data_IF_512859508336
#
_entry.id   IF_512859508336
#
_cell.length_a   1.000
_cell.length_b   1.000
_cell.length_c   1.000
_cell.angle_alpha   90.00
_cell.angle_beta   90.00
_cell.angle_gamma   90.00
#
_symmetry.space_group_name_H-M   'P 1'
#
loop_
_entity.id
_entity.type
_entity.pdbx_description
1 polymer ?
#
# COMPACT_ATOMS: atom_id res chain seq x y z
N UNK A 1 -31.13 -0.82 -2.00
CA UNK A 1 -30.05 0.36 -1.33
C UNK A 1 -28.65 -0.12 -1.94
N UNK A 2 -27.71 0.54 -2.44
CA UNK A 2 -26.57 -0.03 -2.74
C UNK A 2 -25.70 0.29 -1.69
N UNK A 3 -24.76 -1.16 -1.89
CA UNK A 3 -23.95 -2.17 -1.11
C UNK A 3 -22.79 -0.87 -1.13
N UNK A 4 -22.73 -0.23 -0.42
CA UNK A 4 -20.57 0.39 0.00
C UNK A 4 -19.62 -0.64 -0.77
N UNK A 5 -18.44 -0.12 -1.94
CA UNK A 5 -17.62 -1.37 -2.42
C UNK A 5 -16.32 -0.58 -1.14
N UNK A 6 -15.70 -1.08 -0.29
CA UNK A 6 -14.51 -0.84 0.28
C UNK A 6 -13.34 -1.34 -0.33
N UNK A 7 -12.35 -0.66 -0.74
CA UNK A 7 -10.97 -1.25 -1.12
C UNK A 7 -9.94 -0.76 -0.33
N UNK A 8 -9.87 -1.89 0.75
CA UNK A 8 -8.53 -1.49 2.08
C UNK A 8 -7.14 -2.04 1.31
N UNK A 9 -6.26 -0.96 1.84
CA UNK A 9 -5.25 -0.59 2.02
C UNK A 9 -4.24 -1.04 2.87
N UNK A 10 -3.21 -1.26 3.64
CA UNK A 10 -2.70 -1.81 4.61
C UNK A 10 -1.30 -0.85 4.27
N UNK A 11 -1.00 0.08 5.23
CA UNK A 11 0.12 1.28 5.31
C UNK A 11 0.91 0.63 6.56
N UNK A 12 2.13 1.39 7.11
CA UNK A 12 3.09 1.13 8.03
C UNK A 12 2.30 1.13 9.13
N UNK A 13 1.94 2.13 9.52
CA UNK A 13 1.30 2.79 10.58
C UNK A 13 0.02 3.38 10.64
N UNK A 14 -1.16 3.12 9.50
CA UNK A 14 -2.09 3.60 9.24
C UNK A 14 -2.80 2.54 8.64
N UNK A 15 -4.21 2.64 7.71
CA UNK A 15 -4.71 2.08 6.96
C UNK A 15 -5.85 3.31 5.81
N UNK A 16 -6.06 2.74 4.29
CA UNK A 16 -6.64 3.77 3.66
C UNK A 16 -7.70 3.24 2.73
N UNK A 17 -8.82 3.30 2.68
CA UNK A 17 -9.78 2.80 2.70
C UNK A 17 -10.83 3.65 0.82
N UNK A 18 -10.06 3.10 -0.17
CA UNK A 18 -11.45 3.60 -1.21
C UNK A 18 -12.27 3.53 -1.51
N UNK A 19 -13.49 4.26 -1.32
CA UNK A 19 -14.92 3.77 -1.90
C UNK A 19 -15.16 4.14 -3.40
N UNK A 20 -15.21 2.62 -3.93
CA UNK A 20 -15.40 3.04 -5.54
C UNK A 20 -16.63 3.43 -6.06
N UNK A 21 -17.57 3.27 -4.67
CA UNK A 21 -19.02 3.48 -5.45
C UNK A 21 -19.67 4.65 -4.53
N UNK A 22 -18.96 5.76 -4.28
CA UNK A 22 -19.15 6.94 -2.98
C UNK A 22 -20.23 7.51 -4.22
N UNK A 23 -20.10 7.92 -5.59
CA UNK A 23 -20.97 8.51 -6.22
C UNK A 23 -22.60 8.04 -6.20
N UNK A 24 -22.75 6.96 -6.27
CA UNK A 24 -23.70 5.64 -6.11
C UNK A 24 -24.62 5.52 -4.60
N UNK A 25 -24.06 6.50 -3.66
CA UNK A 25 -24.03 6.23 -2.27
C UNK A 25 -24.98 7.21 -1.61
N UNK A 26 -26.23 7.03 -0.96
CA UNK A 26 -26.68 7.97 0.01
C UNK A 26 -26.75 8.45 0.82
N UNK A 27 -27.27 9.98 1.16
CA UNK A 27 -26.43 10.78 2.03
C UNK A 27 -26.37 10.03 3.29
N UNK A 28 -27.52 9.41 3.70
CA UNK A 28 -27.29 8.65 4.78
C UNK A 28 -26.07 7.74 5.28
N UNK A 29 -25.42 6.86 3.73
CA UNK A 29 -24.68 5.93 4.02
C UNK A 29 -23.47 6.77 3.98
N UNK A 30 -22.93 7.96 3.53
CA UNK A 30 -22.14 8.89 3.22
C UNK A 30 -22.01 9.11 4.51
N UNK A 31 -22.59 10.01 5.29
CA UNK A 31 -23.06 9.92 6.69
C UNK A 31 -22.44 9.25 8.00
N UNK A 32 -22.96 8.32 7.71
CA UNK A 32 -22.43 6.90 8.66
C UNK A 32 -21.01 6.81 8.58
N UNK A 33 -20.59 6.36 7.19
CA UNK A 33 -18.83 6.05 6.78
C UNK A 33 -18.31 7.39 7.58
N UNK A 34 -18.66 8.55 7.08
CA UNK A 34 -18.01 9.84 7.96
C UNK A 34 -18.48 9.99 9.14
N UNK A 35 -18.55 9.86 9.72
CA UNK A 35 -19.10 9.41 11.09
C UNK A 35 -18.00 8.23 12.07
N UNK A 36 -17.91 7.64 11.61
CA UNK A 36 -17.17 6.22 11.62
C UNK A 36 -15.80 6.99 11.61
N UNK A 37 -15.30 7.07 10.31
CA UNK A 37 -14.25 7.85 10.44
C UNK A 37 -13.43 8.74 11.26
N UNK A 38 -15.01 9.74 11.81
CA UNK A 38 -14.26 10.91 12.83
C UNK A 38 -14.03 10.38 14.16
N UNK A 39 -14.71 9.55 14.71
CA UNK A 39 -14.51 9.04 15.94
C UNK A 39 -13.69 7.96 16.50
N UNK A 40 -12.85 8.11 15.12
CA UNK A 40 -11.53 7.08 15.42
C UNK A 40 -10.58 8.33 14.78
N UNK A 41 -11.21 9.79 15.03
CA UNK A 41 -9.64 10.16 14.69
C UNK A 41 -9.45 10.73 13.15
N UNK A 42 -9.94 9.93 11.89
CA UNK A 42 -9.61 9.55 10.95
C UNK A 42 -10.06 10.67 10.11
N UNK A 43 -9.15 10.61 8.73
CA UNK A 43 -9.19 12.14 7.67
C UNK A 43 -10.07 11.49 6.64
N UNK A 44 -11.34 11.64 6.13
CA UNK A 44 -12.52 11.73 4.79
C UNK A 44 -11.99 12.41 3.64
N UNK A 45 -11.64 11.98 2.82
CA UNK A 45 -11.43 12.83 1.49
C UNK A 45 -12.19 12.44 0.26
N UNK A 46 -13.12 13.35 0.15
CA UNK A 46 -14.03 13.32 -0.83
C UNK A 46 -13.94 13.26 -2.44
N UNK A 47 -12.60 14.46 -2.62
CA UNK A 47 -12.18 14.44 -3.76
C UNK A 47 -11.74 13.03 -4.20
N UNK A 48 -10.79 12.45 -3.34
CA UNK A 48 -10.37 10.68 -3.66
C UNK A 48 -10.84 9.92 -3.74
N UNK A 49 -12.29 9.81 -2.99
CA UNK A 49 -13.04 9.09 -2.24
C UNK A 49 -12.61 8.10 -1.40
N UNK A 50 -11.36 8.53 -1.02
CA UNK A 50 -11.05 7.53 0.36
C UNK A 50 -11.11 7.91 2.03
N UNK A 51 -10.79 7.28 2.63
CA UNK A 51 -10.75 7.96 4.06
C UNK A 51 -9.09 6.73 4.70
N UNK A 52 -8.49 7.69 5.75
CA UNK A 52 -8.29 6.83 6.39
C UNK A 52 -7.75 7.31 7.58
N UNK A 53 -7.51 6.02 8.47
CA UNK A 53 -7.12 5.87 10.02
C UNK A 53 -6.54 5.53 10.30
N UNK A 54 -5.43 6.46 11.30
CA UNK A 54 -4.11 6.17 11.75
C UNK A 54 -3.72 4.94 13.17
N UNK A 55 -4.06 3.75 12.46
CA UNK A 55 -3.98 2.32 12.83
C UNK A 55 -3.45 1.20 12.22
N UNK A 56 -3.08 0.34 12.37
CA UNK A 56 -1.61 -0.66 12.22
C UNK A 56 -3.06 -1.39 12.17
N UNK A 57 -3.95 -2.25 10.89
CA UNK A 57 -5.37 -3.30 10.76
C UNK A 57 -4.61 -4.05 9.31
N UNK A 58 -4.82 -5.58 9.85
CA UNK A 58 -4.69 -6.70 9.28
C UNK A 58 -6.16 -6.37 8.13
N UNK A 59 -6.21 -7.52 7.23
CA UNK A 59 -7.07 -6.78 6.18
C UNK A 59 -8.19 -7.81 7.07
N UNK A 60 -8.19 -8.70 7.67
CA UNK A 60 -9.03 -9.62 8.61
C UNK A 60 -9.85 -8.92 9.58
N UNK A 61 -8.71 -7.87 10.41
CA UNK A 61 -9.26 -7.25 11.57
C UNK A 61 -10.10 -5.90 11.40
N UNK A 62 -9.82 -5.75 9.71
CA UNK A 62 -10.94 -4.87 9.48
C UNK A 62 -12.34 -5.58 9.30
N UNK A 63 -12.20 -6.53 8.03
CA UNK A 63 -13.21 -7.08 8.32
C UNK A 63 -14.62 -7.16 9.70
N UNK A 64 -13.51 -7.44 10.21
CA UNK A 64 -14.50 -7.93 11.89
C UNK A 64 -14.62 -6.77 12.39
N UNK A 65 -14.37 -5.35 12.28
CA UNK A 65 -14.41 -4.28 12.56
C UNK A 65 -15.72 -3.74 11.77
N UNK A 66 -15.48 -3.73 10.42
CA UNK A 66 -17.18 -3.82 9.72
C UNK A 66 -18.48 -4.70 10.56
N UNK A 67 -18.17 -5.93 10.88
CA UNK A 67 -19.20 -6.54 11.33
C UNK A 67 -19.26 -6.13 13.00
N UNK A 68 -18.65 -5.81 13.58
CA UNK A 68 -18.90 -5.07 14.92
C UNK A 68 -19.79 -3.81 14.68
N UNK A 69 -19.09 -2.88 14.00
CA UNK A 69 -20.10 -1.61 13.77
C UNK A 69 -21.45 -2.31 12.94
N UNK A 70 -21.20 -2.83 12.31
CA UNK A 70 -22.87 -3.54 11.58
C UNK A 70 -22.99 -2.68 10.14
N UNK A 71 -21.80 -2.59 9.92
CA UNK A 71 -21.47 -1.69 8.05
C UNK A 71 -22.42 -3.42 7.39
N UNK A 72 -22.51 -3.52 6.47
CA UNK A 72 -23.23 -3.82 5.35
C UNK A 72 -22.12 -3.04 4.36
N UNK A 73 -20.97 -3.91 4.10
CA UNK A 73 -20.17 -2.94 3.01
C UNK A 73 -19.40 -4.78 2.26
N UNK A 74 -19.19 -4.43 1.08
CA UNK A 74 -18.08 -5.32 0.23
C UNK A 74 -17.09 -4.77 0.63
N UNK A 75 -15.82 -5.61 0.93
CA UNK A 75 -14.56 -4.99 1.00
C UNK A 75 -14.04 -5.89 0.39
N UNK A 76 -12.57 -5.18 -0.33
CA UNK A 76 -11.64 -6.28 -1.29
C UNK A 76 -10.31 -5.27 -0.44
N UNK A 77 -9.54 -6.18 0.24
CA UNK A 77 -7.14 -5.84 0.02
C UNK A 77 -7.16 -5.84 -1.26
N UNK A 78 -6.67 -4.15 -1.38
CA UNK A 78 -5.49 -3.62 -2.00
C UNK A 78 -4.56 -4.74 -1.68
N UNK A 79 -3.72 -5.71 -2.11
CA UNK A 79 -2.29 -6.09 -2.09
C UNK A 79 -1.53 -4.95 -2.97
N UNK A 80 -1.05 -4.13 -2.50
CA UNK A 80 0.40 -3.33 -2.91
C UNK A 80 1.41 -4.25 -3.15
N UNK A 81 1.36 -4.86 -4.59
CA UNK A 81 2.47 -5.61 -5.36
C UNK A 81 3.28 -4.73 -4.92
N UNK A 82 4.28 -4.46 -4.14
CA UNK A 82 6.09 -4.30 -3.90
C UNK A 82 6.09 -4.86 -5.39
N UNK A 83 6.33 -4.00 -6.35
CA UNK A 83 7.43 -3.97 -7.65
C UNK A 83 8.27 -4.40 -6.82
N UNK A 84 8.77 -5.67 -6.40
CA UNK A 84 10.10 -6.20 -6.15
C UNK A 84 11.25 -5.16 -6.51
N UNK A 85 11.10 -3.74 -5.77
CA UNK A 85 12.32 -2.80 -4.84
C UNK A 85 13.29 -3.08 -5.79
N UNK A 86 12.75 -2.73 -7.05
CA UNK A 86 13.75 -2.56 -7.86
C UNK A 86 14.28 -1.04 -8.08
N UNK A 87 14.02 -0.27 -6.97
CA UNK A 87 14.55 0.91 -6.69
C UNK A 87 16.14 0.48 -5.44
N UNK A 88 16.84 1.18 -6.18
CA UNK A 88 18.10 1.81 -5.06
C UNK A 88 17.78 2.73 -4.28
N UNK A 89 17.82 2.58 -2.87
CA UNK A 89 18.18 3.14 -1.70
C UNK A 89 18.99 4.25 -0.71
N UNK A 90 20.11 3.77 -1.58
CA UNK A 90 21.08 4.69 -1.48
C UNK A 90 22.23 5.09 -2.50
N UNK A 91 23.45 6.27 -2.58
CA UNK A 91 24.10 6.45 -2.98
C UNK A 91 23.46 7.60 -4.37
N UNK A 92 24.47 7.66 -5.35
CA UNK A 92 24.22 8.59 -6.36
C UNK A 92 22.92 7.68 -7.27
N UNK A 93 22.91 6.84 -7.08
CA UNK A 93 21.77 6.35 -8.09
C UNK A 93 20.72 6.35 -7.11
N UNK A 94 19.90 6.53 -6.27
CA UNK A 94 18.66 6.36 -5.44
C UNK A 94 17.69 6.42 -6.28
N UNK A 95 16.72 5.65 -6.11
CA UNK A 95 15.49 5.74 -7.01
C UNK A 95 15.72 5.63 -8.17
N UNK A 96 16.29 4.88 -8.90
CA UNK A 96 16.80 4.13 -9.77
C UNK A 96 16.68 2.77 -9.89
N UNK A 97 15.99 2.43 -10.35
CA UNK A 97 15.75 0.73 -11.03
C UNK A 97 17.48 0.12 -10.95
N UNK A 98 17.50 -1.22 -10.39
CA UNK A 98 18.23 -2.42 -10.41
C UNK A 98 18.61 -2.26 -11.81
N UNK A 99 17.68 -2.72 -12.47
CA UNK A 99 17.66 -3.28 -13.91
C UNK A 99 18.47 -2.32 -15.10
N UNK A 100 18.33 -0.77 -14.77
CA UNK A 100 18.58 0.36 -15.30
C UNK A 100 20.34 0.57 -14.89
N UNK A 101 20.75 -0.19 -13.94
CA UNK A 101 22.02 0.30 -13.57
C UNK A 101 23.32 -0.35 -14.93
N UNK A 102 24.35 0.18 -14.93
CA UNK A 102 25.15 -0.73 -15.96
C UNK A 102 25.86 -1.47 -15.14
N UNK A 103 26.82 -2.57 -16.36
CA UNK A 103 27.00 -3.83 -15.51
C UNK A 103 28.17 -3.53 -14.73
N UNK A 104 29.09 -2.34 -14.59
CA UNK A 104 30.13 -2.22 -14.13
C UNK A 104 30.01 -1.90 -12.98
N UNK A 105 28.58 -0.67 -12.70
CA UNK A 105 28.01 -0.57 -10.99
C UNK A 105 27.59 -1.67 -10.43
N UNK A 106 27.38 -2.55 -10.96
CA UNK A 106 26.57 -4.11 -10.60
C UNK A 106 27.38 -4.65 -10.32
N UNK A 107 28.64 -4.68 -10.85
CA UNK A 107 29.99 -5.74 -10.28
C UNK A 107 30.68 -4.86 -9.25
N UNK A 108 31.03 -3.53 -9.35
CA UNK A 108 31.09 -3.15 -7.78
C UNK A 108 30.77 -3.12 -6.91
N UNK A 109 28.74 -3.03 -6.77
CA UNK A 109 28.04 -3.30 -5.72
C UNK A 109 28.31 -4.93 -5.40
N UNK A 110 28.78 -6.07 -6.01
CA UNK A 110 28.84 -7.13 -5.79
C UNK A 110 30.22 -6.88 -5.15
N UNK A 111 31.39 -6.54 -4.81
CA UNK A 111 32.49 -6.46 -4.26
C UNK A 111 32.42 -5.54 -2.92
N UNK A 112 31.74 -4.22 -3.13
CA UNK A 112 31.70 -3.45 -2.05
C UNK A 112 30.36 -3.26 -1.26
N UNK A 113 29.54 -3.34 -1.35
CA UNK A 113 28.37 -3.55 -1.15
C UNK A 113 27.89 -4.42 -0.06
N UNK A 114 27.46 -4.12 1.00
CA UNK A 114 27.08 -4.59 2.35
C UNK A 114 26.16 -4.31 3.17
N UNK A 115 24.80 -4.27 2.91
CA UNK A 115 23.74 -4.19 3.53
C UNK A 115 22.17 -4.81 2.97
N UNK A 116 21.59 -4.31 3.27
CA UNK A 116 19.89 -4.83 2.82
C UNK A 116 19.59 -5.19 2.17
N UNK A 117 20.36 -4.52 1.34
CA UNK A 117 19.73 -5.26 -0.60
C UNK A 117 20.19 -5.64 -1.04
N UNK A 118 21.58 -6.60 -0.26
CA UNK A 118 22.66 -7.49 -0.79
C UNK A 118 21.51 -8.76 -1.71
N UNK A 119 20.85 -9.28 -1.10
CA UNK A 119 19.83 -10.31 -1.81
C UNK A 119 19.47 -9.93 -3.00
N UNK A 120 19.01 -8.69 -3.67
CA UNK A 120 18.05 -7.59 -4.44
C UNK A 120 19.44 -7.68 -5.71
N UNK A 121 20.88 -7.18 -5.10
CA UNK A 121 21.73 -6.33 -5.77
C UNK A 121 21.98 -8.46 -6.60
N UNK A 122 22.34 -9.42 -5.73
CA UNK A 122 23.01 -11.07 -5.98
C UNK A 122 21.45 -11.18 -6.89
N UNK A 123 20.16 -11.37 -7.03
CA UNK A 123 19.67 -11.61 -8.05
C UNK A 123 19.70 -10.86 -9.24
N UNK A 124 19.70 -9.27 -9.26
CA UNK A 124 19.88 -8.97 -10.62
C UNK A 124 20.71 -9.25 -11.44
N UNK A 125 22.29 -9.41 -10.42
CA UNK A 125 23.39 -10.09 -10.83
C UNK A 125 23.14 -11.71 -11.63
N UNK A 126 22.49 -12.42 -11.27
CA UNK A 126 21.94 -13.85 -11.46
C UNK A 126 21.22 -13.49 -12.88
N UNK A 127 20.26 -12.57 -13.41
CA UNK A 127 19.94 -11.94 -14.21
C UNK A 127 20.53 -11.76 -15.54
N UNK A 128 21.63 -11.36 -14.97
CA UNK A 128 22.75 -10.62 -15.78
C UNK A 128 23.50 -11.76 -15.94
N UNK A 129 23.93 -12.75 -15.65
CA UNK A 129 24.98 -13.76 -15.84
C UNK A 129 26.28 -13.08 -15.36
N UNK A 130 26.30 -11.91 -14.49
CA UNK A 130 27.37 -11.93 -13.65
C UNK A 130 27.66 -12.40 -12.46
N UNK A 131 26.72 -13.29 -11.60
CA UNK A 131 27.16 -13.62 -10.63
C UNK A 131 27.83 -15.15 -10.89
#
# INVERSE_FOLDING_TARGET
MVQPKFIFTKYFNYFEVYIENLEKLSVEQIQEIELFVKKRKGIFDFNRYTFSIQKRLEFYQFLSLMEYEKFDVECRNKIIQRKSSSKIGFGQYKGMNFSDLTDSYMLWLKTNYRGYDREKIDEELRKRRLL
#
